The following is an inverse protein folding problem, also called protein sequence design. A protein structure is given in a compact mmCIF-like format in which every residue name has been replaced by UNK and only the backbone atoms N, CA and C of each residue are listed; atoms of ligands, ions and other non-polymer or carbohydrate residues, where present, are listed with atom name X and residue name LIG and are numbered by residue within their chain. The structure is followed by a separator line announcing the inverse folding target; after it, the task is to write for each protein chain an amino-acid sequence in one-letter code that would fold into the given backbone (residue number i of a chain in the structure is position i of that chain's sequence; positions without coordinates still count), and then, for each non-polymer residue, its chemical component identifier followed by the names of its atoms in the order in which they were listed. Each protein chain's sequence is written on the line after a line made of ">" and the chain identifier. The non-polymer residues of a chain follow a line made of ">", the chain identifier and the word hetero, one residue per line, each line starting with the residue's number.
data_IF_141402038763
#
_entry.id   IF_141402038763
#
_cell.length_a   1.000
_cell.length_b   1.000
_cell.length_c   1.000
_cell.angle_alpha   90.00
_cell.angle_beta   90.00
_cell.angle_gamma   90.00
#
_symmetry.space_group_name_H-M   'P 1'
#
loop_
_entity.id
_entity.type
_entity.pdbx_description
1 polymer ?
#
# COMPACT_ATOMS: atom_id res chain seq x y z
N UNK A 1 7.39 5.28 -6.15
CA UNK A 1 6.88 5.33 -7.91
C UNK A 1 8.14 4.17 -9.00
N UNK A 2 9.19 4.79 -8.49
CA UNK A 2 10.07 4.30 -9.51
C UNK A 2 10.75 3.04 -8.93
N UNK A 3 10.62 2.03 -8.11
CA UNK A 3 10.88 1.08 -8.05
C UNK A 3 10.16 -0.24 -8.68
N UNK A 4 8.64 0.18 -9.05
CA UNK A 4 7.91 -1.47 -9.63
C UNK A 4 8.64 -1.34 -11.37
N UNK A 5 9.19 -0.26 -12.16
CA UNK A 5 9.08 0.01 -13.81
C UNK A 5 10.95 -0.87 -13.37
N UNK A 6 11.61 0.03 -12.74
CA UNK A 6 12.70 -0.68 -12.96
C UNK A 6 13.04 -1.77 -12.90
N UNK A 7 12.24 -3.25 -12.22
CA UNK A 7 12.47 -4.61 -12.48
C UNK A 7 11.71 -4.80 -13.37
N UNK A 8 11.03 -4.42 -14.23
CA UNK A 8 10.04 -4.85 -15.67
C UNK A 8 11.47 -4.64 -16.77
N UNK A 9 12.37 -3.98 -16.74
CA UNK A 9 13.26 -3.49 -17.85
C UNK A 9 14.53 -4.21 -17.55
N UNK A 10 15.15 -5.12 -16.81
CA UNK A 10 16.06 -5.59 -16.22
C UNK A 10 15.58 -7.06 -16.42
N UNK A 11 14.73 -7.59 -16.48
CA UNK A 11 14.23 -8.89 -17.11
C UNK A 11 14.24 -9.31 -18.13
N UNK A 12 14.70 -8.67 -19.29
CA UNK A 12 14.60 -8.62 -20.78
C UNK A 12 16.14 -9.41 -20.88
N UNK A 13 16.81 -9.45 -20.00
CA UNK A 13 18.10 -10.40 -20.63
C UNK A 13 17.46 -11.79 -20.66
N UNK A 14 17.64 -12.21 -21.85
CA UNK A 14 17.30 -13.82 -22.97
C UNK A 14 15.85 -14.04 -23.73
N UNK A 15 15.12 -13.34 -24.09
CA UNK A 15 13.78 -13.99 -24.67
C UNK A 15 12.94 -14.69 -23.83
N UNK A 16 12.72 -15.07 -22.35
CA UNK A 16 11.32 -15.36 -21.59
C UNK A 16 10.91 -14.84 -20.92
N UNK A 17 9.50 -14.81 -21.36
CA UNK A 17 8.83 -13.74 -20.14
C UNK A 17 8.47 -14.88 -19.19
N UNK A 18 8.44 -14.45 -18.14
CA UNK A 18 8.54 -14.60 -16.88
C UNK A 18 7.19 -13.98 -16.35
N UNK A 19 6.01 -14.76 -15.78
CA UNK A 19 5.10 -13.43 -15.46
C UNK A 19 5.91 -13.21 -13.57
N UNK A 20 6.06 -12.25 -13.52
CA UNK A 20 6.33 -12.42 -11.77
C UNK A 20 5.40 -11.76 -11.37
N UNK A 21 5.05 -12.64 -10.13
CA UNK A 21 3.47 -11.42 -9.52
C UNK A 21 4.91 -10.79 -8.06
N UNK A 22 4.74 -9.74 -8.30
CA UNK A 22 5.14 -8.58 -7.37
C UNK A 22 4.07 -8.49 -6.25
N UNK A 23 4.14 -9.36 -4.75
CA UNK A 23 3.12 -9.40 -4.13
C UNK A 23 3.80 -7.76 -3.34
N UNK A 24 3.23 -6.81 -3.36
CA UNK A 24 3.18 -5.69 -1.84
C UNK A 24 3.45 -6.35 -0.64
N UNK A 25 4.36 -6.34 -0.34
CA UNK A 25 4.61 -6.58 1.52
C UNK A 25 3.92 -5.51 2.51
N UNK A 26 3.03 -6.22 3.38
CA UNK A 26 3.01 -4.91 4.19
C UNK A 26 4.16 -4.72 5.01
N UNK A 27 4.29 -3.75 5.34
CA UNK A 27 5.92 -3.57 6.18
C UNK A 27 5.00 -3.36 7.82
N UNK A 28 5.69 -3.54 8.59
CA UNK A 28 5.82 -3.81 9.80
C UNK A 28 5.22 -2.63 10.80
N UNK A 29 6.05 -1.29 10.43
CA UNK A 29 6.48 -0.21 11.27
C UNK A 29 6.33 0.75 10.22
N UNK A 30 5.24 0.71 9.43
CA UNK A 30 5.13 1.98 8.61
C UNK A 30 3.87 2.82 9.58
N UNK A 31 4.41 4.67 9.47
CA UNK A 31 3.72 5.48 9.84
C UNK A 31 2.54 5.64 9.12
N UNK A 32 1.11 6.16 9.77
CA UNK A 32 0.26 6.93 8.45
C UNK A 32 0.64 7.54 7.56
N UNK A 33 0.69 7.23 6.37
CA UNK A 33 1.09 8.60 5.15
C UNK A 33 0.15 9.78 5.16
N UNK A 34 -0.82 9.45 5.48
CA UNK A 34 -1.97 10.66 5.30
C UNK A 34 -1.69 11.52 6.75
N UNK A 35 -1.51 11.45 8.05
CA UNK A 35 -1.27 11.70 9.12
C UNK A 35 0.11 12.34 9.95
N UNK A 36 0.84 11.73 9.21
CA UNK A 36 2.43 11.26 9.76
C UNK A 36 2.36 10.53 11.11
N UNK A 37 1.21 9.98 11.72
CA UNK A 37 1.31 9.40 12.64
C UNK A 37 0.65 10.05 13.92
N UNK A 38 0.25 11.82 13.60
CA UNK A 38 -0.43 12.65 14.82
C UNK A 38 -1.21 12.04 15.37
N UNK A 39 -2.45 11.55 14.30
CA UNK A 39 -3.76 11.08 15.01
C UNK A 39 -3.67 9.56 15.35
N UNK A 40 -3.00 8.92 15.67
CA UNK A 40 -2.57 7.63 16.36
C UNK A 40 -2.00 7.44 17.13
N UNK A 41 -1.22 8.82 18.00
CA UNK A 41 -0.05 8.72 18.99
C UNK A 41 1.02 7.76 18.33
N UNK A 42 2.00 8.23 16.78
CA UNK A 42 3.06 7.67 15.91
C UNK A 42 2.85 6.17 16.24
N UNK A 43 1.38 5.20 16.89
CA UNK A 43 1.62 3.91 16.34
C UNK A 43 1.79 3.50 15.31
N UNK A 44 2.43 2.37 14.39
CA UNK A 44 2.38 1.98 13.12
C UNK A 44 0.79 1.43 12.13
N UNK A 45 1.07 2.16 11.13
CA UNK A 45 -0.52 2.19 10.45
C UNK A 45 -0.72 0.73 10.49
N UNK A 46 -2.05 -0.15 10.86
CA UNK A 46 -2.59 -1.05 10.36
C UNK A 46 -3.26 -2.02 8.84
N UNK A 47 -2.87 -0.59 8.45
CA UNK A 47 -3.78 -0.63 6.56
C UNK A 47 -3.10 -0.22 5.81
N UNK A 48 -2.84 -1.22 4.62
CA UNK A 48 -2.09 -0.43 3.40
C UNK A 48 -3.44 -0.92 2.52
N UNK A 49 -3.36 0.49 1.70
CA UNK A 49 -4.77 0.44 0.75
C UNK A 49 -3.86 -0.12 -0.36
N UNK A 50 -4.39 -1.31 -1.17
CA UNK A 50 -3.28 -1.50 -2.24
C UNK A 50 -3.87 -0.69 -3.75
N UNK A 51 -5.37 -0.31 -3.85
CA UNK A 51 -5.60 0.85 -4.98
C UNK A 51 -4.78 1.68 -5.13
N UNK A 52 -4.57 1.97 -6.71
CA UNK A 52 -3.54 3.03 -7.07
C UNK A 52 -3.81 4.11 -7.08
N UNK A 53 -4.92 4.41 -6.82
CA UNK A 53 -5.50 6.48 -6.32
C UNK A 53 -4.77 6.50 -5.08
N UNK A 54 -4.78 5.34 -4.07
CA UNK A 54 -4.29 5.74 -2.75
C UNK A 54 -3.05 4.96 -2.37
N UNK A 55 -2.61 4.19 -2.70
CA UNK A 55 -1.11 3.49 -2.28
C UNK A 55 -0.68 3.57 -1.64
N UNK A 56 -1.28 3.55 0.19
CA UNK A 56 -0.66 4.41 0.71
C UNK A 56 -0.63 3.31 2.51
N UNK A 57 -0.25 3.32 3.22
CA UNK A 57 -0.43 3.36 4.88
C UNK A 57 -1.57 4.48 5.59
N UNK A 58 -2.37 3.57 6.47
CA UNK A 58 -3.76 4.61 6.88
C UNK A 58 -3.45 3.78 8.02
N UNK A 59 -3.26 4.49 9.27
CA UNK A 59 -4.10 4.94 10.65
C UNK A 59 -5.66 4.38 10.45
N UNK A 60 -6.22 3.26 11.66
CA UNK A 60 -7.66 3.15 11.91
C UNK A 60 -8.39 4.47 11.78
N UNK A 61 -7.91 5.70 11.80
CA UNK A 61 -9.29 7.32 12.14
C UNK A 61 -9.26 7.66 10.56
N UNK A 62 -7.55 7.35 9.62
CA UNK A 62 -7.77 7.99 8.29
C UNK A 62 -8.26 7.29 7.59
N UNK A 63 -8.10 5.79 7.64
CA UNK A 63 -8.84 5.36 7.00
C UNK A 63 -10.42 5.30 6.74
N UNK A 64 -11.16 5.06 7.62
CA UNK A 64 -12.47 5.19 8.37
C UNK A 64 -12.84 6.78 7.79
N UNK A 65 -11.99 7.67 7.74
CA UNK A 65 -12.44 8.61 7.42
C UNK A 65 -12.20 9.36 5.69
N UNK A 66 -11.08 8.40 4.83
CA UNK A 66 -11.03 8.79 3.82
C UNK A 66 -11.67 7.87 2.91
N UNK A 67 -12.43 6.57 2.97
CA UNK A 67 -12.83 5.41 2.58
C UNK A 67 -14.31 5.10 2.70
N UNK A 68 -14.83 5.80 3.41
CA UNK A 68 -16.14 6.16 4.07
C UNK A 68 -16.37 7.01 2.68
N UNK A 69 -15.81 7.77 1.81
CA UNK A 69 -16.39 8.69 0.40
C UNK A 69 -16.83 7.26 -0.78
N UNK A 70 -18.13 8.00 -1.24
CA UNK A 70 -18.71 6.98 -1.96
C UNK A 70 -17.71 6.42 -3.47
N UNK A 71 -16.15 7.68 -3.45
CA UNK A 71 -15.45 7.01 -4.47
C UNK A 71 -14.09 6.19 -4.18
N UNK A 72 -14.40 6.16 -2.93
CA UNK A 72 -13.38 5.13 -2.30
C UNK A 72 -14.14 4.05 -0.92
N UNK A 73 -14.97 3.79 -1.00
CA UNK A 73 -15.90 3.03 -0.37
C UNK A 73 -15.67 1.54 -0.66
N UNK A 74 -15.30 0.96 -1.93
CA UNK A 74 -15.01 -0.19 -2.15
C UNK A 74 -13.20 -1.18 -2.67
N UNK A 75 -12.65 0.36 -1.64
CA UNK A 75 -11.48 -0.29 -1.47
C UNK A 75 -11.59 -1.22 -0.30
N UNK A 76 -10.48 -2.41 -0.43
CA UNK A 76 -10.08 -3.04 0.70
C UNK A 76 -8.64 -2.99 1.04
N UNK A 77 -8.87 -3.18 2.34
CA UNK A 77 -7.25 -2.47 2.85
C UNK A 77 -6.61 -4.51 3.09
N UNK A 78 -5.32 -3.99 2.87
CA UNK A 78 -4.37 -5.64 3.19
C UNK A 78 -4.29 -4.81 4.49
N UNK A 79 -4.27 -5.97 5.91
CA UNK A 79 -4.18 -6.27 6.77
C UNK A 79 -2.70 -7.12 7.16
N UNK A 80 -1.75 -7.25 7.89
CA UNK A 80 -0.61 -7.93 8.32
C UNK A 80 -1.89 -9.40 8.61
N UNK A 81 -1.49 -10.39 8.10
CA UNK A 81 -1.49 -11.72 8.68
C UNK A 81 -0.84 -11.99 9.93
N UNK A 82 -1.89 -12.07 11.01
CA UNK A 82 -1.39 -12.74 12.00
C UNK A 82 -0.49 -13.80 12.45
#
# INVERSE_FOLDING_TARGET
>A
MLNILLFYAQYAKRNVYIKVEIKPYVLDDQPCDECGGERCAHRPAPFFCPHLSCLQYYCEKCWESIHASRAREDHKPLVKEA
#
